data_IF_445791093054
#
_entry.id   IF_445791093054
#
_cell.length_a   1.000
_cell.length_b   1.000
_cell.length_c   1.000
_cell.angle_alpha   90.00
_cell.angle_beta   90.00
_cell.angle_gamma   90.00
#
_symmetry.space_group_name_H-M   'P 1'
#
loop_
_entity.id
_entity.type
_entity.pdbx_description
1 polymer ?
#
# COMPACT_ATOMS: atom_id res chain seq x y z
N UNK A 1 6.48 -17.32 -5.09
CA UNK A 1 5.22 -15.84 -5.12
C UNK A 1 5.90 -14.43 -5.47
N UNK A 2 5.72 -13.50 -5.73
CA UNK A 2 5.98 -11.96 -5.72
C UNK A 2 4.81 -10.59 -5.73
N UNK A 3 4.75 -10.43 -4.24
CA UNK A 3 3.78 -9.54 -4.71
C UNK A 3 4.23 -7.99 -4.24
N UNK A 4 3.84 -7.25 -5.02
CA UNK A 4 4.23 -5.10 -4.99
C UNK A 4 3.18 -5.30 -3.53
N UNK A 5 3.29 -3.92 -2.76
CA UNK A 5 3.14 -3.70 -1.71
C UNK A 5 3.20 -1.76 -1.79
N UNK A 6 1.71 -1.00 -1.82
CA UNK A 6 2.56 0.02 -2.06
C UNK A 6 1.02 0.86 -0.88
N UNK A 7 0.98 2.09 -0.52
CA UNK A 7 -0.17 2.61 -0.21
C UNK A 7 -0.10 4.56 0.25
N UNK A 8 -1.11 5.24 0.38
CA UNK A 8 -0.91 6.73 0.06
C UNK A 8 -0.20 7.12 -1.02
N UNK A 9 -1.07 7.04 -2.05
CA UNK A 9 -0.55 7.50 -3.15
C UNK A 9 -0.73 9.33 -3.24
N UNK A 10 -1.91 9.58 -3.13
CA UNK A 10 -2.78 10.72 -2.54
C UNK A 10 -2.08 11.83 -3.79
N UNK A 11 -2.85 11.10 -5.13
CA UNK A 11 -2.84 11.63 -6.16
C UNK A 11 -1.38 12.02 -7.39
N UNK A 12 -0.74 11.48 -6.70
CA UNK A 12 0.79 11.65 -7.49
C UNK A 12 1.36 10.81 -8.60
N UNK A 13 0.96 10.90 -9.82
CA UNK A 13 0.75 10.12 -10.87
C UNK A 13 2.46 9.23 -11.36
N UNK A 14 3.24 10.71 -11.15
CA UNK A 14 4.80 10.01 -10.86
C UNK A 14 5.23 9.50 -10.45
N UNK A 15 5.11 9.56 -9.39
CA UNK A 15 5.48 8.90 -7.96
C UNK A 15 4.77 7.27 -7.98
N UNK A 16 3.70 7.16 -8.38
CA UNK A 16 2.80 6.16 -8.79
C UNK A 16 3.59 4.96 -10.36
N UNK A 17 3.53 6.11 -11.29
CA UNK A 17 4.45 4.99 -12.27
C UNK A 17 5.81 4.68 -11.71
N UNK A 18 6.31 5.52 -11.05
CA UNK A 18 8.00 5.44 -10.36
C UNK A 18 8.00 3.81 -9.25
N UNK A 19 6.86 3.85 -9.10
CA UNK A 19 6.91 2.93 -7.81
C UNK A 19 6.60 1.44 -9.04
N UNK A 20 5.72 1.71 -9.94
CA UNK A 20 4.94 0.05 -10.83
C UNK A 20 6.90 -0.07 -11.36
N UNK A 21 7.87 0.31 -12.03
CA UNK A 21 8.83 0.03 -12.15
C UNK A 21 9.58 -0.97 -11.51
N UNK A 22 9.31 -1.09 -10.11
CA UNK A 22 10.08 -2.15 -9.49
C UNK A 22 9.17 -3.05 -8.68
N UNK A 23 7.50 -3.14 -9.37
CA UNK A 23 6.74 -3.91 -9.03
C UNK A 23 7.18 -5.04 -10.61
N UNK A 24 8.10 -5.02 -11.37
CA UNK A 24 8.49 -5.62 -12.66
C UNK A 24 8.41 -6.98 -11.83
N UNK A 25 7.37 -8.15 -12.30
CA UNK A 25 7.54 -9.41 -12.19
C UNK A 25 6.75 -9.99 -10.83
N UNK A 26 5.87 -8.64 -10.39
CA UNK A 26 5.40 -9.07 -8.91
C UNK A 26 3.92 -9.72 -9.79
N UNK A 27 3.31 -11.04 -9.02
CA UNK A 27 1.92 -10.99 -10.13
C UNK A 27 0.51 -10.21 -9.32
N UNK A 28 0.17 -9.65 -8.83
CA UNK A 28 -0.47 -8.68 -7.90
C UNK A 28 0.12 -7.66 -7.15
N UNK A 29 -0.41 -6.64 -6.95
CA UNK A 29 -0.50 -5.41 -6.12
C UNK A 29 -1.34 -5.44 -5.03
N UNK A 30 -0.75 -5.12 -3.79
CA UNK A 30 -1.76 -5.06 -2.48
C UNK A 30 -1.61 -3.50 -2.16
N UNK A 31 -2.64 -2.49 -2.77
CA UNK A 31 -2.63 -1.68 -1.86
C UNK A 31 -3.43 -0.77 -0.93
N UNK A 32 -3.18 -0.24 0.15
CA UNK A 32 -3.59 -0.04 0.96
C UNK A 32 -4.49 1.39 1.28
N UNK A 33 -4.83 1.84 0.02
CA UNK A 33 -5.64 2.87 0.05
C UNK A 33 -5.24 4.52 -0.25
N UNK A 34 -5.78 5.04 -0.03
CA UNK A 34 -5.62 6.68 0.13
C UNK A 34 -4.66 6.79 -1.25
N UNK A 35 -5.89 6.91 -2.43
CA UNK A 35 -5.37 6.78 -3.77
C UNK A 35 -4.89 8.12 -4.44
N UNK A 36 -6.42 8.81 -4.37
CA UNK A 36 -6.59 10.09 -5.58
C UNK A 36 -6.82 11.50 -4.29
N UNK A 37 -7.10 11.77 -3.22
CA UNK A 37 -7.30 12.93 -2.51
C UNK A 37 -6.27 13.01 -1.74
N UNK A 38 -5.52 13.83 -1.53
CA UNK A 38 -4.17 14.46 -0.95
C UNK A 38 -4.71 14.35 0.81
N UNK A 39 -5.63 14.78 1.40
CA UNK A 39 -6.16 14.26 2.18
C UNK A 39 -6.22 16.23 2.94
N UNK A 40 -7.24 16.69 3.97
CA UNK A 40 -7.06 17.89 4.02
C UNK A 40 -6.33 18.04 5.09
N UNK A 41 -4.89 17.58 5.34
CA UNK A 41 -4.16 17.71 6.72
C UNK A 41 -2.50 17.55 5.79
N UNK A 42 -2.90 17.11 4.41
CA UNK A 42 -1.52 16.93 3.72
C UNK A 42 -1.30 18.05 2.82
N UNK A 43 0.09 18.95 2.64
CA UNK A 43 -0.23 19.65 1.40
C UNK A 43 -0.39 19.30 0.24
N UNK A 44 -0.60 20.29 -0.72
CA UNK A 44 -0.57 19.81 -2.20
C UNK A 44 0.76 20.31 -2.40
N UNK A 45 1.34 19.00 -3.12
CA UNK A 45 2.53 19.26 -3.12
C UNK A 45 3.33 19.38 -5.04
N UNK A 46 4.15 19.91 -5.37
CA UNK A 46 4.20 19.65 -7.25
C UNK A 46 4.12 18.63 -7.49
N UNK A 47 3.27 18.52 -8.76
CA UNK A 47 2.88 17.05 -9.72
C UNK A 47 1.87 16.37 -8.92
N UNK A 48 0.74 17.25 -7.95
CA UNK A 48 -0.31 16.55 -7.45
C UNK A 48 -1.50 17.15 -8.62
N UNK A 49 -1.43 15.48 -9.56
CA UNK A 49 -2.82 15.52 -10.36
C UNK A 49 -3.41 14.12 -10.40
N UNK A 50 -4.63 13.94 -9.76
CA UNK A 50 -5.42 12.81 -9.79
C UNK A 50 -6.13 12.35 -11.17
N UNK A 51 -6.57 13.39 -12.07
CA UNK A 51 -6.45 12.54 -13.02
C UNK A 51 -5.79 12.34 -13.72
N UNK A 52 -4.55 12.19 -14.34
CA UNK A 52 -2.99 11.88 -14.89
C UNK A 52 -3.20 10.54 -13.80
N UNK A 53 -3.22 10.50 -12.24
CA UNK A 53 -3.53 9.41 -11.75
C UNK A 53 -4.33 8.17 -12.01
N UNK A 54 -5.73 8.89 -12.60
CA UNK A 54 -6.58 7.73 -13.03
C UNK A 54 -6.38 7.12 -14.42
N UNK A 55 -5.90 8.07 -15.21
CA UNK A 55 -4.83 7.26 -16.75
C UNK A 55 -4.11 6.00 -16.73
N UNK A 56 -2.86 6.62 -15.36
CA UNK A 56 -2.24 5.80 -14.88
C UNK A 56 -2.52 4.04 -14.83
N UNK A 57 -3.11 4.29 -13.83
CA UNK A 57 -4.07 3.16 -12.97
C UNK A 57 -4.71 2.43 -13.97
N UNK A 58 -5.35 3.31 -15.67
CA UNK A 58 -5.59 2.62 -16.42
C UNK A 58 -4.79 1.70 -17.46
N UNK A 59 -3.23 2.39 -17.14
CA UNK A 59 -2.71 1.88 -18.20
C UNK A 59 -1.81 0.48 -17.66
N UNK A 60 -1.45 0.54 -16.23
CA UNK A 60 -1.35 -0.67 -15.33
C UNK A 60 -1.27 -1.81 -15.68
N UNK A 61 -0.56 -2.55 -16.14
CA UNK A 61 -0.89 -4.12 -16.32
C UNK A 61 -1.08 -5.19 -15.53
N UNK A 62 -0.44 -4.65 -14.28
CA UNK A 62 -0.01 -5.46 -13.16
C UNK A 62 -1.49 -5.84 -12.36
N UNK A 63 -2.65 -7.03 -12.14
CA UNK A 63 -3.72 -6.77 -11.07
C UNK A 63 -3.29 -6.13 -10.13
N UNK A 64 -4.22 -5.16 -9.38
CA UNK A 64 -4.39 -4.59 -8.55
C UNK A 64 -5.49 -4.53 -7.14
N UNK A 65 -5.33 -5.33 -6.19
CA UNK A 65 -5.95 -5.11 -5.03
C UNK A 65 -6.13 -3.74 -4.05
N UNK A 66 -7.17 -2.82 -3.68
CA UNK A 66 -6.99 -2.04 -2.92
C UNK A 66 -8.37 -2.19 -2.12
N UNK A 67 -7.16 -1.51 -0.69
CA UNK A 67 -8.28 -1.96 0.83
C UNK A 67 -8.30 -0.03 0.54
N UNK A 68 -10.09 0.10 0.87
CA UNK A 68 -10.34 1.21 1.00
C UNK A 68 -9.49 2.37 2.47
N UNK A 69 -8.87 3.73 2.10
CA UNK A 69 -8.49 4.54 3.14
C UNK A 69 -9.61 5.44 3.21
N UNK A 70 -8.52 6.34 4.48
CA UNK A 70 -9.78 7.20 4.61
C UNK A 70 -10.32 8.62 4.21
N UNK A 71 -9.30 8.54 2.56
CA UNK A 71 -9.19 9.73 2.10
C UNK A 71 -9.82 9.50 1.17
N UNK A 72 -10.45 7.64 0.62
CA UNK A 72 -10.89 7.32 -0.49
C UNK A 72 -12.10 7.51 -0.53
N UNK A 73 -12.85 8.29 -1.50
CA UNK A 73 -14.51 8.42 -1.92
C UNK A 73 -14.96 7.18 -2.93
N UNK A 74 -16.29 6.95 -2.54
CA UNK A 74 -17.46 6.39 -3.55
C UNK A 74 -16.64 6.98 -4.98
N UNK A 75 -16.68 8.09 -5.26
CA UNK A 75 -16.46 8.44 -6.61
C UNK A 75 -15.32 8.00 -7.12
N UNK A 76 -14.00 7.85 -6.33
CA UNK A 76 -12.82 7.52 -6.85
C UNK A 76 -13.00 5.83 -7.12
N UNK A 77 -13.98 5.05 -6.82
CA UNK A 77 -14.08 3.35 -7.66
C UNK A 77 -14.75 4.16 -8.95
N UNK A 78 -16.06 4.89 -8.94
CA UNK A 78 -16.46 5.18 -10.52
C UNK A 78 -15.53 5.36 -11.39
N UNK A 79 -14.13 6.51 -11.22
CA UNK A 79 -13.54 7.09 -12.09
C UNK A 79 -12.41 5.94 -12.30
N UNK A 80 -12.21 5.16 -11.18
CA UNK A 80 -10.60 4.13 -11.27
C UNK A 80 -11.05 2.81 -12.26
N UNK A 81 -12.59 2.46 -12.02
CA UNK A 81 -13.35 1.33 -12.65
C UNK A 81 -12.49 0.44 -11.92
N UNK A 82 -11.75 0.69 -10.77
CA UNK A 82 -11.73 -0.43 -9.40
C UNK A 82 -12.65 -0.45 -8.42
N UNK A 83 -12.54 -1.98 -7.86
CA UNK A 83 -13.68 -2.02 -6.77
C UNK A 83 -12.74 -1.72 -5.41
N UNK A 84 -13.08 -0.17 -4.96
CA UNK A 84 -12.16 0.17 -3.77
C UNK A 84 -13.60 0.31 -2.85
N UNK A 85 -13.93 -0.51 -2.11
CA UNK A 85 -15.17 -0.63 -1.45
C UNK A 85 -15.31 -1.20 -0.06
N UNK A 86 -14.38 -1.94 0.23
CA UNK A 86 -14.62 -2.64 1.36
C UNK A 86 -13.03 -1.83 2.48
N UNK A 87 -13.21 -1.81 3.63
CA UNK A 87 -12.06 -1.73 4.55
C UNK A 87 -10.96 -2.38 4.60
N UNK A 88 -11.28 -4.21 3.95
CA UNK A 88 -10.71 -4.95 4.52
C UNK A 88 -10.63 -5.76 2.93
N UNK A 89 -9.42 -6.56 2.49
CA UNK A 89 -9.13 -6.84 1.55
C UNK A 89 -8.43 -8.54 2.15
N UNK A 90 -8.76 -9.71 1.83
CA UNK A 90 -8.16 -11.01 1.71
C UNK A 90 -7.51 -11.17 0.41
N UNK A 91 -6.51 -11.35 0.22
CA UNK A 91 -5.89 -12.25 -0.11
C UNK A 91 -5.05 -13.63 -0.03
N UNK A 92 -5.33 -14.55 -0.60
CA UNK A 92 -4.65 -15.91 -0.39
C UNK A 92 -4.29 -16.71 -1.52
N UNK A 93 -2.95 -16.97 -1.27
CA UNK A 93 -2.13 -17.59 -2.49
C UNK A 93 -0.98 -18.59 -1.80
N UNK A 94 -0.66 -19.93 -2.65
CA UNK A 94 0.01 -20.69 -1.99
C UNK A 94 0.36 -20.66 -0.31
N UNK A 95 -1.06 -21.16 0.42
CA UNK A 95 -1.34 -20.97 1.65
C UNK A 95 -0.37 -19.64 2.21
N UNK A 96 -0.52 -19.05 1.77
CA UNK A 96 -0.19 -17.20 2.26
C UNK A 96 -1.23 -16.80 2.42
N UNK A 97 -1.81 -16.46 3.32
CA UNK A 97 -2.81 -15.10 3.44
C UNK A 97 -2.42 -14.02 3.74
N UNK A 98 -2.90 -13.09 3.36
CA UNK A 98 -2.46 -11.49 3.31
C UNK A 98 -3.94 -10.90 3.67
N UNK A 99 -3.94 -10.17 4.46
CA UNK A 99 -5.03 -8.87 4.93
C UNK A 99 -4.72 -7.65 4.52
N UNK A 100 -5.09 -6.95 4.36
CA UNK A 100 -5.05 -5.41 4.01
C UNK A 100 -6.38 -4.33 4.08
N UNK A 101 -5.72 -3.83 5.47
CA UNK A 101 -6.35 -2.64 5.77
C UNK A 101 -5.66 -1.00 5.54
N UNK A 102 -6.43 -0.12 5.91
CA UNK A 102 -5.55 1.27 5.28
C UNK A 102 -5.04 1.54 6.76
N UNK A 103 -5.61 1.07 7.78
CA UNK A 103 -5.10 0.92 9.61
C UNK A 103 -5.69 1.90 10.10
N UNK A 104 -6.22 3.38 9.65
CA UNK A 104 -6.80 4.41 10.01
C UNK A 104 -7.62 3.92 11.68
N UNK A 105 -8.26 3.45 11.26
CA UNK A 105 -9.59 2.62 12.58
C UNK A 105 -9.52 1.62 13.42
N UNK A 106 -7.95 1.36 13.12
CA UNK A 106 -7.58 -0.20 14.01
C UNK A 106 -6.27 0.24 14.98
N UNK A 107 -6.22 -0.12 16.24
CA UNK A 107 -4.83 -0.22 17.39
C UNK A 107 -4.33 -1.30 16.89
N UNK A 108 -3.37 -1.25 17.66
CA UNK A 108 -2.19 -2.76 17.23
C UNK A 108 -2.79 -3.90 18.19
N UNK A 109 -3.35 -3.65 19.28
CA UNK A 109 -4.43 -4.81 20.18
C UNK A 109 -4.93 -5.64 19.16
N UNK A 110 -6.20 -5.04 18.15
CA UNK A 110 -7.08 -5.15 17.71
C UNK A 110 -6.29 -5.71 16.01
N UNK A 111 -5.65 -5.34 15.84
CA UNK A 111 -4.84 -5.78 14.33
C UNK A 111 -3.72 -7.22 14.89
N UNK A 112 -3.85 -7.47 16.28
CA UNK A 112 -2.86 -8.33 16.57
C UNK A 112 -4.22 -9.60 16.84
N UNK A 113 -5.41 -9.04 17.30
CA UNK A 113 -6.24 -10.34 17.35
C UNK A 113 -6.96 -10.75 16.42
N UNK A 114 -7.05 -9.73 15.38
CA UNK A 114 -7.30 -10.18 13.90
C UNK A 114 -6.48 -11.14 13.02
N UNK A 115 -5.03 -10.29 13.59
CA UNK A 115 -4.11 -11.61 12.51
C UNK A 115 -4.11 -13.30 12.95
N UNK A 116 -4.27 -13.41 14.56
CA UNK A 116 -4.42 -14.62 15.11
C UNK A 116 -5.79 -14.96 14.75
N UNK A 117 -7.03 -14.43 14.86
CA UNK A 117 -8.19 -14.95 14.50
C UNK A 117 -8.31 -15.31 13.23
N UNK A 118 -8.22 -14.60 12.11
CA UNK A 118 -8.13 -14.96 10.77
C UNK A 118 -6.90 -15.79 10.27
N UNK A 119 -5.64 -16.21 11.46
CA UNK A 119 -4.70 -17.09 10.37
C UNK A 119 -3.67 -16.35 9.63
N UNK A 120 -3.71 -14.70 9.25
CA UNK A 120 -2.79 -13.85 8.70
C UNK A 120 -1.31 -14.62 8.60
N UNK A 121 -1.05 -14.32 7.46
CA UNK A 121 0.53 -14.19 7.68
C UNK A 121 1.59 -12.84 7.48
N UNK A 122 0.48 -11.76 6.57
CA UNK A 122 0.68 -10.89 6.28
C UNK A 122 -0.14 -9.91 6.60
N UNK A 123 0.30 -8.82 7.35
CA UNK A 123 -0.97 -7.59 7.05
C UNK A 123 -0.56 -6.23 7.07
N UNK A 124 -1.26 -6.06 5.98
CA UNK A 124 -0.72 -4.66 5.19
C UNK A 124 -1.58 -3.84 5.46
N UNK A 125 -0.79 -2.63 6.52
CA UNK A 125 -1.39 -1.15 6.62
C UNK A 125 -0.66 -0.21 5.52
N UNK A 126 -1.39 1.47 6.03
CA UNK A 126 -0.82 2.26 5.22
C UNK A 126 -1.14 3.22 6.26
N UNK A 127 -1.82 4.66 5.86
CA UNK A 127 -2.90 5.86 6.91
C UNK A 127 -1.30 6.39 7.66
N UNK A 128 -0.53 5.94 8.36
CA UNK A 128 1.00 6.74 9.04
C UNK A 128 1.80 7.39 8.35
N UNK A 129 2.02 6.70 7.11
CA UNK A 129 3.06 7.70 5.99
C UNK A 129 4.41 6.76 6.42
N UNK A 130 4.73 6.10 7.50
CA UNK A 130 5.86 5.82 7.81
C UNK A 130 5.98 4.25 8.01
N UNK A 131 6.95 3.78 7.39
CA UNK A 131 7.57 2.30 6.89
C UNK A 131 7.54 1.54 8.58
N UNK A 132 6.94 0.77 8.18
CA UNK A 132 7.12 -0.20 9.43
C UNK A 132 6.97 -1.94 9.28
N UNK A 133 7.87 -2.23 9.42
CA UNK A 133 7.99 -3.93 9.91
C UNK A 133 7.87 -4.43 11.20
N UNK A 134 7.12 -5.03 11.35
CA UNK A 134 7.08 -5.99 12.68
C UNK A 134 6.35 -7.24 11.98
N UNK A 135 7.37 -8.43 13.30
CA UNK A 135 7.02 -9.92 13.56
C UNK A 135 6.41 -10.20 14.41
N UNK A 136 5.05 -10.31 14.66
CA UNK A 136 4.44 -11.03 16.15
C UNK A 136 4.03 -12.77 15.82
N UNK A 137 4.60 -13.28 16.64
CA UNK A 137 4.07 -14.96 16.42
C UNK A 137 4.57 -15.13 14.92
N UNK A 138 3.61 -15.47 13.76
CA UNK A 138 3.68 -15.66 12.60
C UNK A 138 3.87 -14.72 11.71
N UNK A 139 2.71 -13.93 11.86
CA UNK A 139 2.45 -12.86 11.02
C UNK A 139 3.33 -11.80 10.90
N UNK A 140 3.50 -11.28 9.69
CA UNK A 140 4.73 -9.73 9.28
C UNK A 140 3.66 -8.58 9.56
N UNK A 141 3.94 -7.96 10.14
CA UNK A 141 3.01 -6.65 9.78
C UNK A 141 3.55 -5.85 8.95
N UNK A 142 3.08 -4.99 7.94
CA UNK A 142 4.00 -4.67 6.82
C UNK A 142 3.15 -3.14 6.80
N UNK A 143 3.62 -1.99 6.73
CA UNK A 143 3.35 -0.53 6.26
C UNK A 143 4.32 -0.35 5.13
N UNK A 144 4.14 -0.21 4.16
CA UNK A 144 4.95 0.40 3.12
C UNK A 144 5.33 2.07 3.02
N UNK A 145 4.87 2.79 4.35
CA UNK A 145 5.04 4.27 3.86
C UNK A 145 4.14 5.01 3.02
N UNK A 146 4.66 5.81 2.60
CA UNK A 146 3.97 6.36 1.55
C UNK A 146 4.85 6.83 0.11
N UNK A 147 4.35 6.28 -1.09
CA UNK A 147 5.39 6.84 -2.04
C UNK A 147 4.80 8.11 -2.41
N UNK A 148 4.35 9.14 -2.00
CA UNK A 148 4.29 10.46 -2.65
C UNK A 148 4.28 11.36 -1.47
N UNK A 149 4.36 11.37 0.10
CA UNK A 149 3.76 12.25 1.32
C UNK A 149 4.73 11.51 2.17
N UNK A 150 6.04 10.99 2.33
CA UNK A 150 6.72 10.23 3.23
C UNK A 150 6.22 11.05 4.29
N UNK A 151 6.83 10.54 5.65
CA UNK A 151 6.76 10.99 7.31
C UNK A 151 8.27 10.14 7.52
N UNK A 152 8.42 10.07 8.88
CA UNK A 152 9.88 9.71 9.38
C UNK A 152 10.85 9.99 8.62
N UNK A 153 11.36 9.12 7.84
CA UNK A 153 12.63 9.59 7.55
C UNK A 153 12.52 10.40 6.36
N UNK A 154 11.43 11.03 6.04
CA UNK A 154 11.15 11.52 4.67
C UNK A 154 11.31 10.68 2.97
N UNK A 155 11.52 9.56 3.47
CA UNK A 155 11.98 8.68 2.43
C UNK A 155 10.49 7.62 1.58
N UNK A 156 9.92 8.13 0.32
CA UNK A 156 9.32 7.67 -0.98
C UNK A 156 9.55 6.48 -0.66
N UNK A 157 8.41 5.10 -0.90
CA UNK A 157 9.06 3.81 -0.60
C UNK A 157 7.78 2.86 -0.58
N UNK A 158 8.04 1.73 -1.67
CA UNK A 158 7.71 0.58 -1.63
C UNK A 158 7.88 -0.74 -0.93
N UNK A 159 6.88 -1.70 -0.66
CA UNK A 159 7.36 -3.00 -0.22
C UNK A 159 7.10 -3.95 -1.06
N UNK A 160 8.44 -5.18 -1.25
CA UNK A 160 7.71 -6.43 -2.02
C UNK A 160 7.87 -7.49 -1.39
N UNK A 161 6.71 -8.27 -0.97
CA UNK A 161 7.07 -9.62 -0.53
C UNK A 161 7.34 -10.78 -1.19
N UNK A 162 8.14 -11.42 -1.03
CA UNK A 162 8.98 -12.70 -1.92
C UNK A 162 9.55 -13.95 -1.44
N UNK A 163 8.59 -14.91 -1.50
CA UNK A 163 8.93 -15.95 -1.05
C UNK A 163 9.52 -15.89 0.74
N UNK A 164 8.54 -15.56 1.70
CA UNK A 164 8.71 -14.68 3.06
C UNK A 164 9.29 -14.17 3.60
N UNK A 165 10.23 -13.36 2.62
CA UNK A 165 10.64 -11.94 2.82
C UNK A 165 9.87 -10.92 2.74
N UNK A 166 10.09 -9.40 3.19
CA UNK A 166 9.64 -8.33 2.99
C UNK A 166 10.46 -7.30 2.72
N UNK A 167 10.79 -7.01 1.55
CA UNK A 167 12.11 -5.99 0.72
C UNK A 167 11.40 -4.42 1.07
N UNK A 168 12.21 -3.75 1.57
CA UNK A 168 11.55 -2.08 1.22
C UNK A 168 12.20 -1.45 0.36
N UNK A 169 11.55 -0.39 -0.63
CA UNK A 169 12.84 -0.06 -1.99
C UNK A 169 12.38 1.54 -1.80
N UNK A 170 13.32 2.46 -1.90
CA UNK A 170 13.33 3.47 -1.67
C UNK A 170 13.06 3.78 -3.82
N UNK A 171 12.14 4.30 -4.03
CA UNK A 171 11.39 4.51 -5.18
C UNK A 171 12.32 5.55 -6.06
N UNK A 172 12.86 6.82 -5.44
CA UNK A 172 14.08 7.78 -6.12
C UNK A 172 15.05 6.90 -6.19
N UNK A 173 15.82 6.03 -5.49
CA UNK A 173 17.19 5.92 -6.07
C UNK A 173 17.15 4.03 -6.22
N UNK A 174 15.99 3.09 -5.96
CA UNK A 174 16.04 2.13 -6.20
C UNK A 174 16.68 1.24 -5.22
N UNK A 175 17.62 1.87 -3.49
CA UNK A 175 17.94 1.08 -3.35
C UNK A 175 17.35 0.57 -1.80
N UNK A 176 17.43 -0.43 -1.44
CA UNK A 176 17.10 -1.60 -0.05
C UNK A 176 17.22 -0.42 1.10
N UNK A 177 15.98 -0.57 1.56
CA UNK A 177 15.88 0.45 3.18
C UNK A 177 16.25 -0.65 4.00
N UNK A 178 17.25 -0.55 4.78
CA UNK A 178 17.56 -1.61 6.34
C UNK A 178 17.62 -0.79 7.19
N UNK A 179 16.95 -1.56 8.40
CA UNK A 179 16.60 -0.95 9.51
C UNK A 179 15.56 -0.14 9.92
N UNK A 180 14.88 -0.92 9.96
CA UNK A 180 12.78 -0.11 10.10
C UNK A 180 12.52 -1.57 11.22
#
# INVERSE_FOLDING_TARGET
MKIGIISDIHGYPKRFTKALKYFNGCEMILCAGDILYHGPRNPILEGYNPQELIEEFSRNKIPILIAKGNCDAEVDQMVLNLPIISEYIVYEKDAVRFIINHGHSLDENKLKDMAEAYNVNVFVTGHTHIRKYEKYSKTMFVNPGSVSIPRGDMVPSIAIYEDGLITFINIETGEIITGY
#
